data_IF_207968671721
#
_entry.id   IF_207968671721
#
_cell.length_a   1.000
_cell.length_b   1.000
_cell.length_c   1.000
_cell.angle_alpha   90.00
_cell.angle_beta   90.00
_cell.angle_gamma   90.00
#
_symmetry.space_group_name_H-M   'P 1'
#
loop_
_entity.id
_entity.type
_entity.pdbx_description
1 polymer ?
#
# COMPACT_ATOMS: atom_id res chain seq x y z
N UNK A 1 -8.91 -23.39 18.27
CA UNK A 1 -8.07 -23.89 17.89
C UNK A 1 -8.50 -24.57 16.44
N UNK A 2 -8.54 -24.37 15.45
CA UNK A 2 -9.12 -24.69 14.08
C UNK A 2 -9.96 -23.06 13.52
N UNK A 3 -8.75 -22.42 13.04
CA UNK A 3 -9.81 -21.28 12.25
C UNK A 3 -8.56 -20.73 12.12
N UNK A 4 -7.10 -21.07 11.72
CA UNK A 4 -6.69 -20.08 10.92
C UNK A 4 -5.73 -21.39 9.56
N UNK A 5 -7.00 -21.65 8.84
CA UNK A 5 -6.13 -21.95 7.44
C UNK A 5 -6.80 -22.00 6.34
N UNK A 6 -6.55 -20.71 5.84
CA UNK A 6 -7.12 -20.62 4.45
C UNK A 6 -7.42 -18.66 4.20
N UNK A 7 -5.75 -17.73 4.31
CA UNK A 7 -5.76 -16.62 3.84
C UNK A 7 -4.08 -16.90 3.38
N UNK A 8 -3.94 -17.57 2.20
CA UNK A 8 -2.58 -17.16 1.22
C UNK A 8 -2.72 -18.01 -0.08
N UNK A 9 -3.02 -17.33 -0.43
CA UNK A 9 -3.34 -17.62 -2.09
C UNK A 9 -4.63 -17.36 -2.45
N UNK A 10 -4.98 -16.29 -3.65
CA UNK A 10 -5.82 -15.69 -4.57
C UNK A 10 -4.74 -14.47 -5.32
N UNK A 11 -4.27 -15.09 -6.10
CA UNK A 11 -3.61 -14.63 -7.34
C UNK A 11 -5.01 -14.57 -8.09
N UNK A 12 -5.30 -13.18 -7.90
CA UNK A 12 -6.76 -13.16 -9.32
C UNK A 12 -6.32 -12.87 -11.01
N UNK A 13 -6.89 -13.89 -11.60
CA UNK A 13 -6.93 -14.10 -12.90
C UNK A 13 -8.08 -13.07 -13.36
N UNK A 14 -7.38 -12.02 -14.59
CA UNK A 14 -8.07 -11.08 -15.09
C UNK A 14 -9.53 -12.15 -16.11
N UNK A 15 -10.38 -12.27 -16.21
CA UNK A 15 -11.37 -12.49 -17.15
C UNK A 15 -10.84 -12.00 -18.65
N UNK A 16 -11.15 -12.79 -19.93
CA UNK A 16 -11.00 -12.05 -20.99
C UNK A 16 -11.94 -12.77 -21.48
N UNK A 17 -13.11 -12.10 -21.94
CA UNK A 17 -14.18 -12.43 -22.98
C UNK A 17 -14.44 -12.37 -24.64
N UNK A 18 -14.95 -13.27 -25.02
CA UNK A 18 -15.56 -13.25 -26.43
C UNK A 18 -15.68 -14.76 -26.69
N UNK A 19 -16.78 -14.71 -27.25
CA UNK A 19 -17.66 -15.74 -27.69
C UNK A 19 -17.48 -16.80 -28.73
N UNK A 20 -18.32 -17.90 -28.91
CA UNK A 20 -18.09 -18.78 -29.67
C UNK A 20 -19.16 -19.21 -30.59
N UNK A 21 -18.78 -19.52 -31.89
CA UNK A 21 -19.43 -20.98 -32.89
C UNK A 21 -18.61 -20.49 -34.05
N UNK A 22 -18.70 -21.48 -35.25
CA UNK A 22 -19.31 -22.76 -35.25
C UNK A 22 -18.44 -23.57 -36.23
N UNK A 23 -18.51 -24.62 -36.49
CA UNK A 23 -18.43 -26.05 -37.57
C UNK A 23 -17.16 -25.86 -38.16
N UNK A 24 -16.58 -26.57 -38.89
CA UNK A 24 -16.95 -28.33 -38.95
C UNK A 24 -15.66 -29.07 -39.62
N UNK A 25 -15.46 -29.71 -39.65
CA UNK A 25 -15.01 -31.54 -40.09
C UNK A 25 -13.19 -31.22 -41.03
N UNK A 26 -12.53 -32.68 -40.17
CA UNK A 26 -11.85 -33.61 -41.20
C UNK A 26 -10.97 -34.47 -40.66
N UNK A 27 -11.33 -35.88 -40.35
CA UNK A 27 -10.84 -37.20 -40.16
C UNK A 27 -9.31 -37.32 -40.33
N UNK A 28 -8.85 -38.28 -39.73
CA UNK A 28 -7.57 -39.31 -39.68
C UNK A 28 -6.64 -39.54 -40.97
N UNK A 29 -5.59 -39.96 -40.28
CA UNK A 29 -4.65 -40.80 -41.02
C UNK A 29 -3.28 -40.95 -40.71
N UNK A 30 -3.11 -42.68 -40.47
CA UNK A 30 -1.84 -43.34 -40.02
C UNK A 30 -0.38 -43.82 -40.74
N UNK A 31 0.23 -44.29 -39.65
CA UNK A 31 0.99 -45.67 -40.43
C UNK A 31 2.47 -45.25 -41.60
N UNK A 32 3.88 -45.59 -41.11
CA UNK A 32 4.27 -46.76 -40.99
C UNK A 32 6.03 -46.27 -41.16
N UNK A 33 6.80 -46.90 -40.41
CA UNK A 33 7.93 -48.50 -40.63
C UNK A 33 8.58 -47.88 -39.13
N UNK A 34 8.87 -48.84 -38.51
CA UNK A 34 10.15 -49.68 -38.25
C UNK A 34 10.32 -50.55 -39.34
N UNK A 35 11.78 -50.80 -39.07
CA UNK A 35 12.70 -51.75 -39.64
C UNK A 35 13.10 -52.84 -38.84
N UNK A 36 13.27 -54.20 -38.80
CA UNK A 36 13.60 -55.84 -38.19
C UNK A 36 14.61 -55.53 -38.32
N UNK A 37 15.44 -56.36 -37.50
CA UNK A 37 16.98 -57.04 -37.88
C UNK A 37 16.27 -58.08 -36.02
N UNK A 38 16.87 -59.15 -36.67
CA UNK A 38 16.67 -60.26 -36.00
C UNK A 38 17.88 -61.29 -35.34
N UNK A 39 18.07 -62.43 -34.64
CA UNK A 39 18.14 -62.67 -33.40
C UNK A 39 19.90 -63.12 -33.28
N UNK A 40 20.44 -63.32 -32.30
CA UNK A 40 21.59 -64.24 -32.06
C UNK A 40 21.71 -64.85 -30.32
N UNK A 41 20.64 -66.05 -29.97
CA UNK A 41 20.76 -66.55 -28.66
C UNK A 41 21.95 -66.61 -28.52
N UNK A 42 22.40 -66.54 -26.88
CA UNK A 42 23.25 -66.95 -26.35
C UNK A 42 22.99 -66.23 -24.38
N UNK A 43 22.25 -67.54 -23.50
CA UNK A 43 22.63 -67.07 -22.36
C UNK A 43 21.21 -66.74 -21.59
N UNK A 44 20.34 -67.89 -21.21
CA UNK A 44 19.20 -67.91 -20.86
C UNK A 44 19.61 -67.73 -19.03
N UNK A 45 19.89 -66.47 -18.31
CA UNK A 45 19.66 -66.26 -16.84
C UNK A 45 18.47 -65.77 -16.83
N UNK A 46 17.93 -66.56 -16.62
CA UNK A 46 16.24 -65.70 -15.97
C UNK A 46 16.84 -65.23 -14.44
N UNK A 47 16.87 -63.71 -14.57
CA UNK A 47 16.98 -62.75 -13.72
C UNK A 47 15.28 -62.40 -13.09
N UNK A 48 15.08 -63.14 -11.64
CA UNK A 48 13.50 -63.10 -11.12
C UNK A 48 13.12 -61.45 -11.54
N UNK A 49 11.78 -61.43 -11.93
CA UNK A 49 11.39 -60.04 -11.09
C UNK A 49 11.39 -59.76 -9.65
N UNK A 50 12.48 -58.53 -9.39
CA UNK A 50 12.08 -58.28 -8.18
C UNK A 50 10.48 -57.50 -7.77
N UNK A 51 9.68 -58.32 -7.66
CA UNK A 51 8.52 -57.58 -7.54
C UNK A 51 9.08 -56.06 -6.35
N UNK A 52 8.79 -55.26 -6.85
CA UNK A 52 9.38 -53.87 -6.37
C UNK A 52 7.97 -53.97 -5.54
N UNK A 53 7.90 -53.75 -3.85
CA UNK A 53 6.68 -54.05 -2.97
C UNK A 53 6.00 -52.66 -3.12
N UNK A 54 4.72 -52.97 -3.76
CA UNK A 54 3.83 -51.52 -3.87
C UNK A 54 3.64 -50.86 -2.41
N UNK A 55 4.62 -49.94 -2.33
CA UNK A 55 4.39 -48.80 -0.94
C UNK A 55 5.35 -48.18 -0.95
N UNK A 56 6.73 -48.01 -1.42
CA UNK A 56 7.71 -46.95 -1.27
C UNK A 56 7.16 -45.69 -2.10
N UNK A 57 7.00 -44.71 -1.45
CA UNK A 57 6.57 -43.24 -1.95
C UNK A 57 8.34 -43.18 -2.71
N UNK A 58 8.32 -42.95 -3.60
CA UNK A 58 9.98 -42.59 -4.02
C UNK A 58 10.23 -41.01 -3.37
N UNK A 59 10.97 -41.29 -2.36
CA UNK A 59 11.43 -40.15 -1.61
C UNK A 59 12.44 -39.24 -2.74
N UNK A 60 11.51 -38.01 -2.90
CA UNK A 60 12.42 -36.69 -3.42
C UNK A 60 13.04 -36.46 -2.41
N UNK A 61 14.96 -36.36 -3.35
CA UNK A 61 15.92 -35.82 -2.24
C UNK A 61 16.02 -34.51 -3.48
N UNK A 62 16.50 -33.32 -2.38
CA UNK A 62 16.16 -32.13 -2.68
C UNK A 62 17.72 -31.85 -1.61
N UNK A 63 18.75 -31.64 -2.65
CA UNK A 63 19.90 -30.71 -2.22
C UNK A 63 19.77 -29.29 -2.42
N UNK A 64 20.64 -29.14 -0.98
CA UNK A 64 20.16 -27.42 -1.15
C UNK A 64 21.90 -26.71 -1.13
N UNK A 65 22.25 -26.53 -1.64
CA UNK A 65 23.17 -25.90 -1.84
C UNK A 65 23.79 -24.54 -1.32
N UNK A 66 24.07 -24.06 -0.17
CA UNK A 66 24.22 -22.42 0.11
C UNK A 66 25.53 -21.92 0.73
N UNK A 67 25.59 -21.17 -0.21
CA UNK A 67 26.99 -19.82 -0.45
C UNK A 67 26.48 -19.09 0.59
N UNK A 68 27.70 -19.05 1.68
CA UNK A 68 27.77 -18.16 2.40
C UNK A 68 28.80 -17.27 2.43
N UNK A 69 29.84 -17.62 1.34
CA UNK A 69 31.27 -16.51 0.85
C UNK A 69 30.69 -15.18 0.73
N UNK A 70 29.54 -14.62 0.48
CA UNK A 70 29.28 -12.79 0.23
C UNK A 70 28.28 -13.11 -0.09
N UNK A 71 27.57 -11.95 0.84
CA UNK A 71 25.76 -11.45 0.49
C UNK A 71 25.48 -10.91 -0.81
N UNK A 72 24.57 -11.61 -1.29
CA UNK A 72 24.19 -11.26 -2.93
C UNK A 72 23.69 -9.79 -2.60
N UNK A 73 22.96 -8.99 -2.02
CA UNK A 73 22.21 -8.10 -1.66
C UNK A 73 22.67 -7.71 0.07
N UNK A 74 22.65 -6.34 0.52
CA UNK A 74 21.95 -5.95 1.84
C UNK A 74 20.83 -5.04 1.89
N UNK A 75 20.07 -5.29 2.84
CA UNK A 75 18.33 -5.05 2.59
C UNK A 75 18.27 -3.92 3.67
N UNK A 76 17.72 -3.03 3.90
CA UNK A 76 16.95 -2.31 5.07
C UNK A 76 16.48 -2.71 5.67
N UNK A 77 16.78 -2.39 7.40
CA UNK A 77 16.12 -2.61 8.33
C UNK A 77 14.65 -3.01 7.69
N UNK A 78 14.25 -1.56 7.67
CA UNK A 78 12.68 -1.33 7.08
C UNK A 78 12.40 -2.02 5.76
N UNK A 79 12.76 -3.02 5.38
CA UNK A 79 12.68 -4.17 4.12
C UNK A 79 11.36 -4.50 3.93
N UNK A 80 10.21 -5.12 4.56
CA UNK A 80 9.17 -5.13 4.96
C UNK A 80 8.25 -4.02 6.03
N UNK A 81 7.72 -3.13 5.01
CA UNK A 81 7.25 -2.09 4.71
C UNK A 81 5.79 -2.01 4.89
N UNK A 82 4.52 -0.73 5.13
CA UNK A 82 3.28 -0.94 4.60
C UNK A 82 2.84 0.02 4.30
N UNK A 83 1.55 0.21 3.37
CA UNK A 83 1.15 1.46 2.87
C UNK A 83 -0.39 1.45 3.69
N UNK A 84 -0.27 2.46 3.84
CA UNK A 84 -2.37 2.90 4.06
C UNK A 84 -2.38 3.90 3.00
N UNK A 85 -3.63 3.70 2.52
CA UNK A 85 -4.22 4.51 0.99
C UNK A 85 -4.68 5.61 1.73
N UNK A 86 -4.78 7.31 1.38
CA UNK A 86 -5.66 8.04 1.90
C UNK A 86 -7.51 8.00 1.67
N UNK A 87 -7.79 7.15 1.11
CA UNK A 87 -9.04 6.74 1.23
C UNK A 87 -9.88 6.79 2.51
N UNK A 88 -8.76 6.25 3.38
CA UNK A 88 -8.93 5.81 5.15
C UNK A 88 -9.37 6.99 5.47
N UNK A 89 -9.52 8.39 5.00
CA UNK A 89 -9.73 9.83 5.46
C UNK A 89 -11.38 9.86 5.17
N UNK A 90 -11.85 8.96 4.72
CA UNK A 90 -13.46 9.25 4.71
C UNK A 90 -13.76 8.05 6.17
N UNK A 91 -15.20 8.54 6.73
CA UNK A 91 -15.86 8.07 7.61
C UNK A 91 -15.37 7.69 9.00
N UNK A 92 -14.42 8.20 9.76
CA UNK A 92 -13.68 8.39 10.43
C UNK A 92 -13.29 7.24 10.57
N UNK A 93 -12.41 6.37 9.44
CA UNK A 93 -11.85 5.79 9.73
C UNK A 93 -10.21 6.00 10.61
N UNK A 94 -9.66 7.12 10.12
CA UNK A 94 -8.74 7.39 11.05
C UNK A 94 -8.51 7.35 12.00
N UNK A 95 -9.51 7.39 12.91
CA UNK A 95 -9.73 7.13 14.29
C UNK A 95 -9.63 5.83 15.04
N UNK A 96 -9.81 4.44 13.80
CA UNK A 96 -9.12 3.43 13.86
C UNK A 96 -7.48 3.20 14.32
N UNK A 97 -6.63 4.31 13.99
CA UNK A 97 -5.52 4.41 14.15
C UNK A 97 -5.01 4.39 15.47
N UNK A 98 -5.75 4.51 16.38
CA UNK A 98 -6.04 4.93 17.85
C UNK A 98 -6.02 3.58 18.39
N UNK A 99 -6.14 2.59 17.90
CA UNK A 99 -6.41 1.31 18.14
C UNK A 99 -5.57 0.87 19.22
N UNK A 100 -5.61 0.28 19.81
CA UNK A 100 -4.78 -1.20 21.00
C UNK A 100 -4.59 -1.61 19.68
N UNK A 101 -5.04 -2.40 19.11
CA UNK A 101 -5.06 -3.75 18.41
C UNK A 101 -4.49 -3.61 17.61
N UNK A 102 -4.59 -2.37 16.58
CA UNK A 102 -3.89 -1.70 15.48
C UNK A 102 -2.51 -1.50 15.51
N UNK A 103 -2.34 -0.86 16.56
CA UNK A 103 -0.83 -0.19 17.44
C UNK A 103 0.16 -1.51 17.72
N UNK A 104 -0.20 -2.50 18.51
CA UNK A 104 0.14 -3.61 18.59
C UNK A 104 0.22 -4.27 17.35
N UNK A 105 -0.23 -4.73 16.51
CA UNK A 105 0.18 -5.13 15.08
C UNK A 105 1.25 -4.78 14.03
N UNK A 106 0.88 -3.44 14.61
CA UNK A 106 1.97 -2.40 13.46
C UNK A 106 2.96 -2.67 14.40
N UNK A 107 3.24 -2.77 15.79
CA UNK A 107 4.71 -2.85 16.44
C UNK A 107 5.29 -3.57 16.25
N UNK A 108 4.71 -5.01 15.69
CA UNK A 108 5.14 -6.08 15.67
C UNK A 108 5.85 -6.04 14.21
N UNK A 109 5.83 -4.86 13.24
CA UNK A 109 6.74 -5.18 11.78
C UNK A 109 7.50 -4.06 11.80
N UNK A 110 7.54 -3.36 13.50
CA UNK A 110 8.70 -2.38 13.59
C UNK A 110 9.76 -2.85 13.41
N UNK A 111 11.19 -2.92 13.33
CA UNK A 111 11.60 -1.25 11.97
C UNK A 111 10.88 -1.09 11.36
N UNK A 112 10.19 -0.61 10.22
CA UNK A 112 9.40 -0.55 9.50
C UNK A 112 8.69 0.99 8.60
N UNK A 113 8.63 1.22 7.41
CA UNK A 113 8.06 2.40 6.84
C UNK A 113 6.34 2.28 6.71
N UNK A 114 5.91 3.46 7.20
CA UNK A 114 4.11 3.53 6.88
C UNK A 114 4.07 4.63 5.36
N UNK A 115 3.54 4.03 4.16
CA UNK A 115 3.29 4.96 3.31
C UNK A 115 2.14 5.45 3.05
N UNK A 116 2.27 6.66 3.13
CA UNK A 116 1.00 7.57 3.38
C UNK A 116 0.71 7.62 1.93
N UNK A 117 0.03 6.73 0.82
CA UNK A 117 -0.24 7.39 -0.11
C UNK A 117 -0.87 5.85 -1.39
N UNK A 118 -1.54 6.20 -2.67
CA UNK A 118 -2.08 5.57 -3.22
C UNK A 118 -3.09 6.29 -4.17
N UNK A 119 -3.88 5.36 -4.74
CA UNK A 119 -4.86 6.35 -5.99
C UNK A 119 -5.58 7.49 -5.47
N UNK A 120 -5.42 7.39 -4.64
CA UNK A 120 -6.61 8.69 -3.90
C UNK A 120 -5.34 10.21 -3.26
N UNK A 121 -4.13 9.80 -3.59
CA UNK A 121 -3.27 11.00 -3.21
C UNK A 121 -3.26 12.07 -3.73
N UNK A 122 -3.60 12.06 -5.20
CA UNK A 122 -4.03 13.26 -6.12
C UNK A 122 -5.33 13.86 -5.93
N UNK A 123 -5.90 13.70 -5.22
CA UNK A 123 -6.92 14.12 -4.14
C UNK A 123 -7.47 14.67 -3.34
N UNK A 124 -6.24 14.67 -2.64
CA UNK A 124 -5.75 14.77 -1.28
C UNK A 124 -5.23 16.29 -0.87
N UNK A 125 -6.51 17.07 -0.31
CA UNK A 125 -6.29 18.87 0.04
C UNK A 125 -5.78 18.97 1.76
N UNK A 126 -5.17 19.59 1.88
CA UNK A 126 -4.66 19.77 3.38
C UNK A 126 -5.45 21.33 3.69
N UNK A 127 -6.54 21.36 4.67
CA UNK A 127 -7.32 22.25 5.31
C UNK A 127 -6.82 22.58 6.58
N UNK A 128 -5.86 23.64 6.70
CA UNK A 128 -5.73 23.65 8.40
C UNK A 128 -7.23 24.61 8.96
N UNK A 129 -8.02 24.51 9.09
CA UNK A 129 -9.32 24.61 9.70
C UNK A 129 -8.56 24.78 11.22
N UNK A 130 -8.84 26.63 11.83
CA UNK A 130 -8.79 27.05 13.15
C UNK A 130 -10.53 26.04 13.56
N UNK A 131 -10.10 24.79 14.80
CA UNK A 131 -11.24 24.49 15.46
C UNK A 131 -12.61 25.12 15.73
N UNK A 132 -13.61 25.14 14.90
CA UNK A 132 -14.57 25.98 14.90
C UNK A 132 -14.94 25.97 16.49
N UNK A 133 -15.11 24.92 17.38
CA UNK A 133 -15.30 24.66 18.82
C UNK A 133 -14.36 25.74 19.26
N UNK A 134 -13.42 25.90 19.31
CA UNK A 134 -12.29 27.48 19.93
C UNK A 134 -12.66 29.17 19.35
N UNK A 135 -14.05 28.91 18.35
CA UNK A 135 -14.29 30.82 17.78
C UNK A 135 -15.24 30.78 17.80
N UNK A 136 -16.42 30.05 18.61
CA UNK A 136 -18.26 30.79 18.25
C UNK A 136 -18.40 30.06 20.00
N UNK A 137 -18.58 31.28 20.86
CA UNK A 137 -18.74 31.07 22.37
C UNK A 137 -20.11 31.09 22.45
N UNK A 138 -20.70 29.87 21.78
CA UNK A 138 -22.31 29.70 21.95
C UNK A 138 -22.83 28.02 21.71
N UNK A 139 -23.48 27.71 22.51
CA UNK A 139 -23.44 26.08 22.39
C UNK A 139 -24.10 25.57 21.05
N UNK A 140 -23.56 25.36 20.22
CA UNK A 140 -23.93 24.61 18.66
C UNK A 140 -24.38 23.53 19.49
N UNK A 141 -25.45 22.37 18.01
CA UNK A 141 -25.56 20.80 18.62
C UNK A 141 -24.94 19.97 18.95
N UNK A 142 -23.77 20.95 19.92
CA UNK A 142 -22.59 19.82 21.06
C UNK A 142 -23.68 18.89 21.88
N UNK A 143 -24.94 19.26 22.36
CA UNK A 143 -25.41 18.32 23.44
C UNK A 143 -25.35 17.01 23.34
N UNK A 144 -25.25 16.41 22.23
CA UNK A 144 -25.81 14.82 22.03
C UNK A 144 -23.67 14.72 21.39
N UNK A 145 -23.05 15.37 20.87
CA UNK A 145 -21.98 14.93 20.22
C UNK A 145 -20.64 15.11 21.62
N UNK A 146 -20.90 16.36 22.19
CA UNK A 146 -19.86 16.23 23.20
C UNK A 146 -19.35 14.75 23.92
N UNK A 147 -20.76 14.24 24.54
CA UNK A 147 -20.30 13.02 25.08
C UNK A 147 -19.33 12.06 24.13
N UNK A 148 -19.43 12.05 23.01
CA UNK A 148 -18.48 11.40 21.95
C UNK A 148 -16.94 11.94 21.79
N UNK A 149 -17.51 13.22 21.69
CA UNK A 149 -16.18 13.70 21.61
C UNK A 149 -15.33 13.59 23.20
N UNK A 150 -15.71 13.74 24.18
CA UNK A 150 -14.77 13.98 25.43
C UNK A 150 -14.60 12.43 25.33
N UNK A 151 -14.54 11.02 25.17
CA UNK A 151 -14.90 10.13 25.03
C UNK A 151 -13.09 9.75 24.25
N UNK A 152 -13.23 10.49 22.65
CA UNK A 152 -12.80 10.25 22.17
C UNK A 152 -11.46 11.16 22.31
N UNK A 153 -11.63 12.31 22.88
CA UNK A 153 -10.32 13.45 23.51
C UNK A 153 -9.85 12.72 25.06
N UNK A 154 -10.45 11.73 25.38
CA UNK A 154 -9.32 10.43 25.64
C UNK A 154 -9.03 9.28 25.53
N UNK A 155 -9.47 9.43 24.11
CA UNK A 155 -8.74 8.85 23.25
C UNK A 155 -7.08 9.47 22.59
N UNK A 156 -7.16 10.57 22.46
CA UNK A 156 -6.06 11.30 21.94
C UNK A 156 -4.63 10.06 22.57
N UNK A 157 -4.07 9.75 22.22
CA UNK A 157 -2.82 9.19 22.28
C UNK A 157 -1.92 10.35 22.62
N UNK A 158 -2.18 10.57 24.06
CA UNK A 158 -1.31 11.75 25.19
C UNK A 158 -0.09 11.40 24.70
N UNK A 159 0.97 11.67 23.95
CA UNK A 159 2.25 11.91 24.15
C UNK A 159 3.02 12.44 25.43
N UNK A 160 2.64 11.56 26.46
CA UNK A 160 3.46 12.43 27.26
C UNK A 160 4.72 12.01 27.12
N UNK A 161 5.85 13.43 26.70
CA UNK A 161 7.20 13.11 26.89
C UNK A 161 7.81 12.69 27.33
N UNK A 162 7.52 11.89 28.67
CA UNK A 162 8.32 10.69 29.62
C UNK A 162 8.02 9.43 29.21
N UNK A 163 7.79 8.72 28.72
CA UNK A 163 7.59 7.52 28.85
C UNK A 163 6.47 6.45 27.40
N UNK A 164 6.39 6.89 26.78
CA UNK A 164 6.20 6.46 25.62
C UNK A 164 4.41 6.15 25.47
N UNK A 165 3.87 6.04 24.39
CA UNK A 165 2.87 5.92 23.80
C UNK A 165 1.57 5.57 24.78
N UNK A 166 1.00 6.01 25.39
CA UNK A 166 -0.15 5.62 26.30
C UNK A 166 -1.46 5.50 24.89
N UNK A 167 -1.46 4.38 25.05
CA UNK A 167 -2.44 3.64 24.03
C UNK A 167 -3.68 3.90 24.34
N UNK A 168 -4.64 4.77 24.62
CA UNK A 168 -6.00 4.81 24.35
C UNK A 168 -6.85 3.36 24.19
N UNK A 169 -7.63 3.01 25.68
CA UNK A 169 -8.59 1.51 26.13
C UNK A 169 -9.67 2.58 25.15
N UNK A 170 -10.35 2.03 24.40
CA UNK A 170 -11.37 1.88 23.78
C UNK A 170 -12.63 0.99 24.03
N UNK A 171 -13.39 1.21 24.66
CA UNK A 171 -14.80 0.37 24.97
C UNK A 171 -15.13 -0.47 23.48
N UNK A 172 -15.84 -1.93 24.18
CA UNK A 172 -15.79 -2.20 22.92
C UNK A 172 -17.13 -2.46 22.00
N UNK A 173 -17.88 -1.16 22.20
CA UNK A 173 -18.91 -0.65 21.49
C UNK A 173 -18.52 0.28 20.05
N UNK A 174 -16.59 0.59 20.63
CA UNK A 174 -15.77 1.35 19.39
C UNK A 174 -15.57 -0.29 18.46
N UNK A 175 -15.38 -1.21 18.79
CA UNK A 175 -14.86 -2.27 17.99
C UNK A 175 -15.68 -2.53 17.29
N UNK A 176 -17.07 -2.54 17.66
CA UNK A 176 -18.40 -2.99 17.19
C UNK A 176 -18.34 -1.72 15.53
N UNK A 177 -18.51 -0.88 16.05
CA UNK A 177 -18.35 0.45 15.46
C UNK A 177 -17.53 0.56 14.43
N UNK A 178 -16.27 0.43 14.72
CA UNK A 178 -15.18 -0.09 13.81
C UNK A 178 -15.08 -1.18 13.15
N UNK A 179 -16.07 -2.36 12.99
CA UNK A 179 -16.34 -3.13 12.44
C UNK A 179 -17.32 -3.16 10.89
N UNK A 180 -18.46 -2.21 11.74
CA UNK A 180 -19.42 -1.52 10.98
C UNK A 180 -19.10 -0.85 9.48
N UNK A 181 -18.50 0.17 9.97
CA UNK A 181 -18.12 1.36 9.25
C UNK A 181 -16.48 0.71 8.33
N UNK A 182 -15.94 -0.07 8.70
CA UNK A 182 -14.90 -1.40 7.79
C UNK A 182 -15.96 -1.66 6.80
N UNK A 183 -16.66 -2.51 7.08
CA UNK A 183 -17.86 -3.30 6.09
C UNK A 183 -18.41 -2.39 5.26
N UNK A 184 -19.14 -0.80 5.76
CA UNK A 184 -19.57 -0.01 4.64
C UNK A 184 -18.34 0.64 3.38
N UNK A 185 -17.21 1.02 4.11
CA UNK A 185 -16.43 1.36 3.38
C UNK A 185 -15.18 0.09 2.11
N UNK A 186 -15.72 -1.06 2.26
CA UNK A 186 -15.46 -1.69 1.46
C UNK A 186 -16.23 -1.42 -0.28
N UNK A 187 -17.60 -1.07 0.00
CA UNK A 187 -18.12 -1.08 -0.45
C UNK A 187 -18.07 0.26 -1.40
N UNK A 188 -17.95 1.47 -0.74
CA UNK A 188 -17.11 2.70 -1.69
C UNK A 188 -16.00 2.28 -2.08
N UNK A 189 -15.12 1.89 -1.94
CA UNK A 189 -13.80 1.93 -2.39
C UNK A 189 -14.12 0.80 -3.52
N UNK A 190 -14.35 -0.20 -3.90
CA UNK A 190 -15.10 -1.18 -4.83
C UNK A 190 -15.88 -0.37 -6.14
N UNK A 191 -16.84 0.64 -5.56
CA UNK A 191 -17.14 1.44 -6.32
C UNK A 191 -16.36 2.50 -7.01
N UNK A 192 -15.28 3.15 -6.44
CA UNK A 192 -14.94 4.18 -6.52
C UNK A 192 -13.95 3.44 -7.62
N UNK A 193 -13.01 2.11 -7.23
CA UNK A 193 -12.06 1.27 -8.01
C UNK A 193 -12.91 0.87 -9.81
N UNK A 194 -14.41 0.75 -9.67
CA UNK A 194 -14.58 0.34 -11.22
C UNK A 194 -15.10 1.71 -11.66
N UNK A 195 -15.41 2.69 -11.44
CA UNK A 195 -16.46 4.10 -12.03
C UNK A 195 -14.68 4.92 -12.12
N UNK A 196 -13.77 4.49 -11.56
CA UNK A 196 -12.27 5.54 -11.62
C UNK A 196 -12.77 7.03 -11.66
N UNK A 197 -13.78 7.45 -10.58
CA UNK A 197 -14.88 8.33 -10.49
C UNK A 197 -13.82 8.95 -9.26
N UNK A 198 -13.81 9.51 -8.59
CA UNK A 198 -12.66 10.11 -7.21
C UNK A 198 -13.20 11.49 -6.85
N UNK A 199 -13.91 11.45 -5.75
CA UNK A 199 -14.09 13.07 -5.06
C UNK A 199 -12.72 13.61 -4.40
N UNK A 200 -12.47 15.04 -4.30
CA UNK A 200 -11.84 15.82 -3.81
C UNK A 200 -11.65 15.09 -2.06
N UNK A 201 -10.21 14.83 -1.86
CA UNK A 201 -10.79 14.76 -0.01
C UNK A 201 -9.71 15.51 0.48
N UNK A 202 -10.37 16.04 1.89
CA UNK A 202 -9.57 17.13 2.71
C UNK A 202 -9.06 16.23 3.96
N UNK A 203 -7.35 16.67 3.98
CA UNK A 203 -6.90 16.50 5.00
C UNK A 203 -6.95 17.18 6.09
N UNK A 204 -7.33 16.69 7.12
CA UNK A 204 -7.63 18.21 8.24
C UNK A 204 -6.25 17.91 9.39
N UNK A 205 -5.65 18.88 10.16
CA UNK A 205 -5.15 19.24 10.36
C UNK A 205 -4.74 18.19 12.28
N UNK A 206 -6.28 17.51 12.27
CA UNK A 206 -6.31 16.64 13.36
C UNK A 206 -6.70 15.09 12.81
N UNK A 207 -6.48 15.03 11.53
CA UNK A 207 -6.11 13.60 10.86
C UNK A 207 -5.12 13.71 10.33
N UNK A 208 -4.18 14.35 10.11
CA UNK A 208 -2.57 13.98 10.09
C UNK A 208 -2.49 14.05 11.50
N UNK A 209 -2.02 14.47 12.52
CA UNK A 209 -2.02 14.21 13.77
C UNK A 209 -2.16 12.98 14.54
N UNK A 210 -3.35 12.50 13.98
CA UNK A 210 -3.49 11.12 14.27
C UNK A 210 -2.96 9.80 13.58
N UNK A 211 -2.61 10.31 11.96
CA UNK A 211 -1.45 9.38 11.47
C UNK A 211 -0.18 9.55 11.91
N UNK A 212 0.37 10.84 12.17
CA UNK A 212 1.74 10.71 12.39
C UNK A 212 1.94 10.21 14.17
N UNK A 213 0.93 10.38 15.10
CA UNK A 213 0.95 9.88 16.17
C UNK A 213 0.68 7.98 15.86
N UNK A 214 -0.14 7.67 14.99
CA UNK A 214 -0.05 6.06 14.78
C UNK A 214 0.95 5.63 14.71
N UNK A 215 2.22 6.30 13.38
CA UNK A 215 3.34 5.93 12.65
C UNK A 215 4.25 6.14 14.21
N UNK A 216 4.43 6.75 14.54
CA UNK A 216 5.75 7.56 15.54
C UNK A 216 5.22 6.19 16.80
N UNK A 217 3.89 5.74 17.40
CA UNK A 217 3.49 5.01 18.54
C UNK A 217 4.00 3.69 18.30
N UNK A 218 3.92 3.46 16.66
CA UNK A 218 3.74 1.90 16.55
C UNK A 218 5.37 1.77 16.05
N UNK A 219 6.57 3.08 16.27
CA UNK A 219 8.18 2.76 15.94
C UNK A 219 8.02 2.43 14.14
N UNK A 220 7.27 2.94 13.74
CA UNK A 220 7.00 2.81 12.13
C UNK A 220 7.46 4.84 11.43
N UNK A 221 8.44 4.85 10.44
CA UNK A 221 8.79 6.15 9.93
C UNK A 221 7.85 5.91 8.76
N UNK A 222 6.64 7.26 9.19
CA UNK A 222 6.24 7.74 8.27
C UNK A 222 6.80 8.87 6.62
N UNK A 223 5.64 8.17 5.39
CA UNK A 223 6.45 8.53 4.48
C UNK A 223 4.99 9.39 3.56
N UNK A 224 5.25 10.13 3.52
CA UNK A 224 3.82 10.91 2.91
C UNK A 224 3.54 11.30 1.33
N UNK A 225 3.19 10.93 0.75
CA UNK A 225 2.84 11.96 -0.62
C UNK A 225 1.83 12.32 -0.70
N UNK A 226 2.35 13.78 -1.62
CA UNK A 226 1.83 14.82 -1.71
C UNK A 226 1.31 14.66 -2.98
N UNK A 227 -0.17 15.56 -3.37
CA UNK A 227 -0.74 15.91 -3.88
C UNK A 227 -0.12 16.35 -5.16
N UNK A 228 0.24 15.99 -6.67
CA UNK A 228 0.95 15.79 -7.70
C UNK A 228 0.05 16.92 -8.97
N UNK A 229 -1.70 16.53 -9.01
CA UNK A 229 -2.07 16.92 -9.58
C UNK A 229 -2.58 18.66 -9.27
N UNK A 230 -2.52 19.59 -8.68
CA UNK A 230 -2.35 20.79 -8.04
C UNK A 230 -1.68 21.39 -9.30
N UNK A 231 -2.19 21.65 -10.49
CA UNK A 231 -1.57 22.45 -11.18
C UNK A 231 -1.75 23.70 -11.67
N UNK A 232 -1.18 24.72 -11.97
CA UNK A 232 -1.03 25.92 -12.64
C UNK A 232 -1.22 26.33 -13.69
N UNK A 233 -1.58 27.58 -14.31
CA UNK A 233 -2.09 27.16 -16.25
C UNK A 233 -1.34 26.90 -17.03
N UNK A 234 0.02 26.86 -16.42
CA UNK A 234 1.22 26.66 -17.75
C UNK A 234 1.73 24.78 -17.49
N UNK A 235 0.87 24.09 -16.21
CA UNK A 235 0.82 23.04 -15.94
C UNK A 235 2.34 22.38 -14.97
N UNK A 236 2.73 23.47 -14.71
CA UNK A 236 3.56 23.21 -13.57
C UNK A 236 3.21 22.90 -12.32
N UNK A 237 3.79 22.48 -11.08
CA UNK A 237 3.11 22.21 -9.55
C UNK A 237 3.05 23.06 -8.83
N UNK A 238 1.21 23.44 -8.42
CA UNK A 238 1.41 24.16 -7.55
C UNK A 238 1.42 23.76 -6.13
N UNK A 239 2.61 24.50 -5.58
CA UNK A 239 2.91 23.92 -4.38
C UNK A 239 2.36 24.90 -2.89
N UNK A 240 1.46 25.39 -3.01
CA UNK A 240 1.13 26.42 -1.91
C UNK A 240 0.52 25.61 -1.29
N UNK A 241 -0.90 24.14 -1.38
CA UNK A 241 -0.96 22.89 -0.50
C UNK A 241 0.09 22.92 0.13
N UNK A 242 0.47 21.99 -0.23
CA UNK A 242 2.44 21.30 0.01
C UNK A 242 2.95 21.78 1.31
N UNK A 243 3.14 23.41 0.70
CA UNK A 243 3.71 24.43 1.86
C UNK A 243 3.13 24.75 2.82
N UNK A 244 1.85 24.22 2.85
CA UNK A 244 0.99 24.58 3.83
C UNK A 244 0.88 23.40 4.94
N UNK A 245 1.14 22.12 4.30
CA UNK A 245 1.05 21.19 5.04
C UNK A 245 2.60 21.27 5.93
N UNK A 246 3.54 20.97 4.87
CA UNK A 246 5.17 20.70 5.59
C UNK A 246 5.43 22.13 6.48
N UNK A 247 4.42 22.96 6.95
CA UNK A 247 4.73 24.16 7.22
C UNK A 247 4.02 23.93 9.16
N UNK A 248 2.91 23.50 9.13
CA UNK A 248 2.03 22.25 10.11
C UNK A 248 2.89 21.42 10.57
N UNK A 249 3.30 20.61 9.92
CA UNK A 249 3.89 19.25 10.22
C UNK A 249 5.57 19.49 11.03
N UNK A 250 6.17 20.91 10.43
CA UNK A 250 7.34 21.72 10.41
C UNK A 250 6.68 21.93 12.08
N UNK A 251 5.96 22.58 12.44
CA UNK A 251 5.50 23.34 13.96
C UNK A 251 5.35 22.31 14.83
N UNK A 252 4.66 21.17 14.47
CA UNK A 252 4.88 20.06 15.21
C UNK A 252 5.55 19.07 15.76
N UNK A 253 6.96 19.58 14.72
CA UNK A 253 8.22 18.82 14.64
C UNK A 253 8.24 17.33 14.01
N UNK A 254 7.23 16.57 13.52
CA UNK A 254 7.23 15.60 12.34
C UNK A 254 7.80 15.28 12.16
N UNK A 255 8.31 14.04 12.40
CA UNK A 255 9.62 13.77 11.26
C UNK A 255 8.92 12.94 10.12
N UNK A 256 9.09 13.11 8.77
CA UNK A 256 7.95 12.69 7.89
C UNK A 256 9.37 12.90 6.50
N UNK A 257 9.04 11.61 5.75
CA UNK A 257 9.95 11.77 4.34
C UNK A 257 8.97 11.64 3.44
N UNK A 258 9.31 12.34 2.25
CA UNK A 258 8.10 13.20 1.65
C UNK A 258 8.12 12.22 -0.51
N UNK A 259 6.62 12.20 -0.95
CA UNK A 259 6.98 11.76 -1.88
C UNK A 259 6.14 12.90 -2.86
N UNK A 260 6.13 12.88 -4.32
CA UNK A 260 5.18 13.74 -4.69
C UNK A 260 4.46 13.09 -6.02
N UNK A 261 2.75 12.90 -6.06
CA UNK A 261 2.16 12.08 -6.63
C UNK A 261 2.36 10.59 -6.55
N UNK A 262 1.11 9.73 -7.32
CA UNK A 262 0.94 8.73 -7.51
C UNK A 262 0.55 7.80 -8.68
N UNK A 263 1.24 7.30 -9.21
CA UNK A 263 1.79 6.38 -10.72
C UNK A 263 0.92 7.66 -11.76
N UNK A 264 1.80 8.57 -11.67
CA UNK A 264 1.54 9.91 -13.20
C UNK A 264 1.70 9.16 -14.09
N UNK A 265 1.96 7.74 -14.78
CA UNK A 265 2.09 7.22 -16.10
C UNK A 265 0.56 6.96 -16.13
N UNK A 266 -0.28 7.27 -15.16
CA UNK A 266 -1.93 6.80 -15.89
C UNK A 266 -2.86 8.29 -15.15
N UNK A 267 -2.76 9.28 -15.32
CA UNK A 267 -3.13 10.36 -14.38
C UNK A 267 -4.01 10.80 -16.02
N UNK A 268 -3.85 10.66 -17.66
CA UNK A 268 -4.58 10.62 -18.62
C UNK A 268 -5.72 9.90 -18.56
N UNK A 269 -5.61 8.42 -18.35
CA UNK A 269 -6.56 7.88 -17.86
C UNK A 269 -7.78 8.77 -16.82
N UNK A 270 -6.59 8.69 -15.46
CA UNK A 270 -7.70 8.79 -14.39
C UNK A 270 -8.64 10.47 -14.63
N UNK A 271 -8.06 11.35 -15.10
CA UNK A 271 -8.44 12.85 -15.25
C UNK A 271 -8.09 13.30 -16.21
N UNK A 272 -7.94 13.39 -17.19
CA UNK A 272 -7.74 13.46 -19.04
C UNK A 272 -6.66 14.63 -18.86
N UNK A 273 -5.56 14.31 -18.12
CA UNK A 273 -4.75 15.39 -17.67
C UNK A 273 -3.07 14.47 -17.74
N UNK A 274 -2.18 15.06 -18.60
CA UNK A 274 -0.98 14.09 -18.17
C UNK A 274 0.61 15.09 -17.72
N UNK A 275 1.43 14.37 -17.40
CA UNK A 275 2.58 15.47 -16.71
C UNK A 275 3.47 14.58 -17.40
N UNK A 276 4.47 14.91 -18.15
CA UNK A 276 5.68 14.24 -18.65
C UNK A 276 6.44 14.17 -17.54
N UNK A 277 7.54 12.86 -17.74
CA UNK A 277 9.10 13.37 -16.77
C UNK A 277 9.78 14.48 -16.38
N UNK A 278 9.72 15.04 -17.59
CA UNK A 278 10.22 15.96 -17.27
C UNK A 278 10.04 17.40 -16.58
N UNK A 279 8.93 17.55 -16.57
CA UNK A 279 8.15 18.48 -15.90
C UNK A 279 7.59 18.03 -14.58
N UNK A 280 7.06 16.68 -14.20
CA UNK A 280 7.74 16.02 -13.19
C UNK A 280 8.91 16.32 -12.19
N UNK A 281 10.02 15.92 -13.26
CA UNK A 281 11.47 16.01 -12.23
C UNK A 281 11.52 17.66 -11.91
N UNK A 282 11.31 18.14 -12.91
CA UNK A 282 10.94 20.05 -12.10
C UNK A 282 9.62 20.58 -11.06
N UNK A 283 8.76 19.32 -11.02
CA UNK A 283 8.32 19.80 -9.87
C UNK A 283 8.63 19.10 -8.57
N UNK A 284 9.85 17.97 -8.47
CA UNK A 284 10.35 17.13 -7.57
C UNK A 284 11.74 18.29 -7.42
N UNK A 285 12.24 18.80 -8.24
CA UNK A 285 13.17 19.91 -7.80
C UNK A 285 12.56 20.97 -6.91
N UNK A 286 11.53 21.39 -7.37
CA UNK A 286 10.74 22.43 -6.89
C UNK A 286 10.48 22.06 -4.90
N UNK A 287 9.71 20.73 -5.19
CA UNK A 287 9.69 20.22 -3.56
C UNK A 287 10.82 20.24 -2.59
N UNK A 288 11.91 19.65 -3.17
CA UNK A 288 13.49 19.69 -2.73
C UNK A 288 13.70 21.27 -2.51
N UNK A 289 13.78 22.12 -2.91
CA UNK A 289 13.75 23.38 -2.93
C UNK A 289 12.94 24.14 -2.05
N UNK A 290 11.51 23.60 -1.54
CA UNK A 290 10.85 23.95 -0.46
C UNK A 290 10.88 23.13 1.16
N UNK A 291 11.91 22.11 1.08
CA UNK A 291 12.16 20.98 2.53
C UNK A 291 13.34 21.70 2.89
N UNK A 292 14.37 21.91 1.79
CA UNK A 292 15.78 22.51 2.01
C UNK A 292 15.37 23.84 3.16
N UNK A 293 14.37 24.90 2.67
CA UNK A 293 14.06 25.95 3.66
C UNK A 293 13.10 25.73 4.74
N UNK A 294 12.94 24.45 5.31
CA UNK A 294 12.13 24.11 5.92
C UNK A 294 13.45 23.81 7.14
N UNK A 295 14.03 24.16 8.32
CA UNK A 295 15.06 23.32 8.99
C UNK A 295 15.40 22.11 9.02
N UNK A 296 13.31 21.40 9.70
CA UNK A 296 13.09 20.63 10.17
C UNK A 296 13.02 19.27 9.25
N UNK A 297 13.14 19.73 7.66
CA UNK A 297 13.42 19.25 6.49
C UNK A 297 14.02 18.95 5.74
N UNK A 298 15.45 19.59 6.16
CA UNK A 298 16.15 20.06 5.33
C UNK A 298 16.87 18.95 4.64
N UNK A 299 16.79 17.26 5.37
CA UNK A 299 17.70 16.61 5.59
C UNK A 299 16.36 15.43 5.16
N UNK A 300 15.27 15.72 5.46
CA UNK A 300 14.38 14.66 5.32
C UNK A 300 14.44 13.87 3.42
N UNK A 301 13.92 12.47 3.41
CA UNK A 301 14.40 12.06 2.28
C UNK A 301 12.99 12.56 1.56
N UNK A 302 13.26 12.13 0.24
CA UNK A 302 12.16 12.31 -0.71
C UNK A 302 12.45 11.25 -1.53
N UNK A 303 11.21 10.49 -2.16
CA UNK A 303 11.13 9.13 -3.32
C UNK A 303 10.31 10.04 -4.08
N UNK A 304 10.51 9.22 -4.87
CA UNK A 304 9.63 9.29 -6.33
C UNK A 304 9.98 8.24 -7.37
N UNK A 305 9.50 8.60 -8.76
CA UNK A 305 8.12 9.35 -8.83
C UNK A 305 6.84 7.97 -8.74
N UNK A 306 7.49 7.36 -8.00
CA UNK A 306 5.92 6.13 -7.81
C UNK A 306 5.13 5.76 -8.90
N UNK A 307 5.63 5.25 -10.29
CA UNK A 307 5.26 5.09 -11.39
C UNK A 307 4.82 3.54 -11.12
N UNK A 308 3.37 3.30 -11.66
CA UNK A 308 2.85 1.86 -11.89
C UNK A 308 3.80 1.45 -12.76
N UNK A 309 2.69 0.31 -12.92
CA UNK A 309 3.87 -0.59 -14.11
C UNK A 309 4.53 -0.20 -15.47
N UNK A 310 5.91 -0.30 -15.19
CA UNK A 310 6.50 0.16 -16.66
C UNK A 310 6.09 -0.49 -17.56
N UNK A 311 5.48 0.60 -19.03
CA UNK A 311 5.62 -0.10 -20.07
C UNK A 311 6.11 -1.03 -20.36
N UNK A 312 6.01 -1.97 -21.68
CA UNK A 312 7.26 -2.87 -22.25
C UNK A 312 8.34 -2.38 -23.25
N UNK A 313 8.16 -1.16 -23.62
CA UNK A 313 9.02 -0.63 -24.54
C UNK A 313 9.98 0.24 -23.46
N UNK A 314 9.80 0.14 -22.27
CA UNK A 314 10.74 0.84 -21.24
C UNK A 314 11.21 0.37 -20.08
N UNK A 315 10.73 -1.18 -19.84
CA UNK A 315 11.32 -1.83 -19.14
C UNK A 315 13.01 -2.42 -19.43
N UNK A 316 13.41 -2.29 -20.77
CA UNK A 316 14.86 -2.52 -21.09
C UNK A 316 16.17 -1.21 -20.37
N UNK A 317 15.20 -0.13 -20.00
CA UNK A 317 15.74 0.71 -19.31
C UNK A 317 15.73 0.31 -17.70
N UNK A 318 15.32 -0.06 -17.44
CA UNK A 318 15.56 -0.68 -15.88
C UNK A 318 16.55 -1.54 -15.51
N UNK A 319 17.12 -2.51 -16.21
CA UNK A 319 17.81 -3.51 -16.39
C UNK A 319 19.50 -2.72 -16.42
N UNK A 320 19.79 -2.01 -15.34
CA UNK A 320 21.14 -1.86 -15.04
C UNK A 320 21.83 -2.18 -14.82
#
# INVERSE_FOLDING_TARGET
SELIRGFLLSGMLCPSSFPPGLLALMAPGLALMATFSLPSHAGDRRALPVEKPPGVKGRTLILLDVNTKSPVRIISENFLSLQLDPSIIHDGWLDFLSSRRLVTLARGLAPAFLRFAGKRTDFLQFHNVKNPAKSRGGPGPDYYLKNYEDDIVRSDIALDKQKGCKIAQHPDIMLELQREKAAQMHLVLLKEQFSNTYSNLTLTARSLDKLYNFADCSGLHLIFALNALRRNPNNSWNSSNALSLLKYSASKKYNISWELGNEPNNYRTLIGRSVNGSQLGKDYIQLRSLLQLIRTYSRANLYGPNIGRPRKNVIALLEG
#
